data_IF_798451970879
#
_entry.id   IF_798451970879
#
_cell.length_a   1.000
_cell.length_b   1.000
_cell.length_c   1.000
_cell.angle_alpha   90.00
_cell.angle_beta   90.00
_cell.angle_gamma   90.00
#
_symmetry.space_group_name_H-M   'P 1'
#
loop_
_entity.id
_entity.type
_entity.pdbx_description
1 polymer ?
#
# COMPACT_ATOMS: atom_id res chain seq x y z
N UNK A 1 51.44 12.04 -27.67
CA UNK A 1 49.29 12.23 -28.14
C UNK A 1 48.70 11.10 -27.30
N UNK A 2 48.69 12.07 -26.07
CA UNK A 2 47.32 11.20 -25.11
C UNK A 2 46.14 10.96 -25.27
N UNK A 3 45.56 10.39 -25.65
CA UNK A 3 43.76 10.27 -25.84
C UNK A 3 43.19 10.23 -24.85
N UNK A 4 42.45 11.49 -24.39
CA UNK A 4 41.18 11.86 -23.33
C UNK A 4 40.19 11.13 -24.06
N UNK A 5 39.92 10.20 -23.30
CA UNK A 5 38.56 9.33 -23.43
C UNK A 5 37.52 10.40 -22.46
N UNK A 6 36.56 10.94 -23.43
CA UNK A 6 35.37 11.89 -22.88
C UNK A 6 34.42 10.96 -21.89
N UNK A 7 34.60 10.84 -20.74
CA UNK A 7 33.79 9.96 -20.45
C UNK A 7 32.36 10.71 -20.53
N UNK A 8 31.27 10.39 -21.07
CA UNK A 8 29.73 10.91 -21.22
C UNK A 8 29.26 10.48 -19.97
N UNK A 9 29.41 11.85 -19.51
CA UNK A 9 27.92 11.56 -18.25
C UNK A 9 26.91 11.51 -18.91
N UNK A 10 25.92 10.39 -18.22
CA UNK A 10 24.95 10.03 -18.51
C UNK A 10 24.20 11.23 -17.36
N UNK A 11 22.88 11.44 -18.21
CA UNK A 11 22.17 12.23 -17.83
C UNK A 11 21.71 11.53 -16.40
N UNK A 12 22.02 12.86 -15.18
CA UNK A 12 21.74 12.42 -13.91
C UNK A 12 20.57 12.55 -13.08
N UNK A 13 18.99 12.23 -14.01
CA UNK A 13 18.14 11.55 -13.38
C UNK A 13 17.83 10.59 -12.67
N UNK A 14 18.29 10.40 -11.25
CA UNK A 14 17.61 9.21 -10.53
C UNK A 14 16.73 8.39 -10.97
N UNK A 15 15.67 9.51 -10.94
CA UNK A 15 14.12 8.78 -11.40
C UNK A 15 13.88 7.81 -12.87
N UNK A 16 14.44 8.50 -13.58
CA UNK A 16 15.30 8.06 -15.02
C UNK A 16 15.37 6.33 -15.11
N UNK A 17 15.98 5.85 -13.82
CA UNK A 17 17.11 4.80 -13.89
C UNK A 17 15.98 3.04 -12.83
N UNK A 18 14.75 3.95 -13.18
CA UNK A 18 13.90 2.94 -11.83
C UNK A 18 12.48 2.68 -12.39
N UNK A 19 12.88 2.87 -14.23
CA UNK A 19 11.42 2.68 -14.83
C UNK A 19 11.59 1.17 -15.03
N UNK A 20 10.25 0.54 -14.04
CA UNK A 20 10.27 -1.14 -14.50
C UNK A 20 9.94 -0.52 -16.34
N UNK A 21 10.78 -1.56 -16.52
CA UNK A 21 9.84 -2.61 -18.13
C UNK A 21 9.06 -2.81 -17.94
N UNK A 22 8.64 -3.21 -19.36
CA UNK A 22 6.82 -3.44 -19.86
C UNK A 22 6.96 -5.35 -18.92
N UNK A 23 8.49 -5.90 -19.32
CA UNK A 23 8.81 -6.80 -18.50
C UNK A 23 8.81 -6.97 -16.93
N UNK A 24 9.10 -6.19 -16.52
CA UNK A 24 9.02 -6.14 -14.93
C UNK A 24 8.00 -5.80 -14.52
N UNK A 25 6.86 -5.17 -15.35
CA UNK A 25 5.55 -4.95 -14.94
C UNK A 25 4.98 -6.42 -15.08
N UNK A 26 5.02 -6.88 -15.84
CA UNK A 26 4.46 -8.20 -16.37
C UNK A 26 4.61 -9.30 -15.29
N UNK A 27 6.16 -9.68 -14.97
CA UNK A 27 6.64 -10.02 -13.73
C UNK A 27 6.04 -10.01 -12.47
N UNK A 28 5.79 -8.46 -12.03
CA UNK A 28 5.17 -8.41 -10.73
C UNK A 28 3.86 -8.53 -10.91
N UNK A 29 2.71 -8.42 -12.09
CA UNK A 29 1.42 -8.74 -12.10
C UNK A 29 1.41 -10.17 -12.03
N UNK A 30 2.27 -11.23 -12.10
CA UNK A 30 2.48 -12.75 -12.27
C UNK A 30 2.80 -12.85 -10.47
N UNK A 31 3.81 -12.60 -10.33
CA UNK A 31 3.70 -12.51 -9.11
C UNK A 31 2.78 -12.14 -8.08
N UNK A 32 2.35 -11.24 -7.93
CA UNK A 32 0.85 -10.69 -7.81
C UNK A 32 -0.52 -12.03 -7.77
N UNK A 33 -0.35 -12.53 -9.15
CA UNK A 33 -1.15 -13.74 -8.76
C UNK A 33 -1.25 -14.82 -8.57
N UNK A 34 -0.04 -15.05 -8.54
CA UNK A 34 0.59 -16.02 -7.63
C UNK A 34 0.16 -15.83 -6.56
N UNK A 35 0.59 -14.67 -5.47
CA UNK A 35 0.28 -14.48 -3.91
C UNK A 35 -1.53 -14.49 -3.93
N UNK A 36 -1.69 -13.95 -4.85
CA UNK A 36 -3.72 -13.93 -4.77
C UNK A 36 -4.18 -14.97 -4.41
N UNK A 37 -3.43 -15.95 -5.39
CA UNK A 37 -4.24 -17.27 -5.49
C UNK A 37 -3.34 -18.49 -3.80
N UNK A 38 -2.56 -18.16 -3.70
CA UNK A 38 -2.16 -18.12 -2.47
C UNK A 38 -2.84 -17.91 -0.82
N UNK A 39 -2.76 -16.69 -0.92
CA UNK A 39 -3.59 -15.74 -0.04
C UNK A 39 -5.51 -15.49 -0.06
N UNK A 40 -5.74 -15.26 -1.44
CA UNK A 40 -7.51 -15.65 -1.38
C UNK A 40 -7.88 -16.59 -1.09
N UNK A 41 -7.29 -17.58 -1.63
CA UNK A 41 -7.71 -19.30 -1.70
C UNK A 41 -7.45 -19.95 -0.33
N UNK A 42 -6.20 -19.98 -0.12
CA UNK A 42 -5.83 -20.47 1.18
C UNK A 42 -5.89 -19.80 2.03
N UNK A 43 -6.53 -19.41 3.04
CA UNK A 43 -7.15 -18.48 4.17
C UNK A 43 -6.24 -18.27 5.66
N UNK A 44 -4.81 -18.91 4.84
CA UNK A 44 -4.09 -18.92 6.42
C UNK A 44 -2.87 -18.00 5.89
N UNK A 45 -2.75 -17.72 4.95
CA UNK A 45 -1.31 -17.25 4.74
C UNK A 45 -1.05 -15.60 4.55
N UNK A 46 -1.87 -14.68 5.27
CA UNK A 46 -1.68 -13.54 5.43
C UNK A 46 -2.16 -13.30 7.19
N UNK A 47 -1.46 -14.20 8.02
CA UNK A 47 -1.70 -14.14 8.93
C UNK A 47 0.01 -13.32 9.71
N UNK A 48 1.28 -13.28 8.61
CA UNK A 48 2.59 -12.10 8.81
C UNK A 48 2.17 -11.37 8.18
N UNK A 49 2.44 -10.17 9.66
CA UNK A 49 2.78 -8.95 8.77
C UNK A 49 3.70 -8.47 7.76
N UNK A 50 4.45 -9.32 7.66
CA UNK A 50 5.90 -9.41 6.43
C UNK A 50 5.84 -9.15 5.36
N UNK A 51 4.30 -10.82 5.52
CA UNK A 51 3.35 -10.94 4.00
C UNK A 51 2.39 -10.06 3.80
N UNK A 52 1.67 -9.77 4.55
CA UNK A 52 0.82 -8.11 4.15
C UNK A 52 2.04 -7.18 3.45
N UNK A 53 3.17 -6.94 4.35
CA UNK A 53 3.95 -5.78 3.73
C UNK A 53 4.37 -6.11 2.23
N UNK A 54 4.47 -7.35 2.35
CA UNK A 54 5.41 -7.61 0.89
C UNK A 54 4.25 -7.63 -0.15
N UNK A 55 3.39 -8.28 0.27
CA UNK A 55 2.22 -8.05 -1.25
C UNK A 55 1.59 -6.52 -0.95
N UNK A 56 1.30 -5.70 -0.23
CA UNK A 56 0.86 -4.38 -0.19
C UNK A 56 2.00 -3.71 -1.41
N UNK A 57 3.47 -4.09 -0.71
CA UNK A 57 4.62 -3.33 -1.71
C UNK A 57 4.66 -3.93 -2.73
N UNK A 58 3.87 -4.90 -3.24
CA UNK A 58 3.96 -5.24 -4.83
C UNK A 58 3.10 -4.58 -5.76
N UNK A 59 1.81 -4.45 -4.77
CA UNK A 59 0.64 -3.80 -5.35
C UNK A 59 0.85 -2.17 -5.62
N UNK A 60 1.56 -1.15 -4.54
CA UNK A 60 1.44 -0.08 -4.55
C UNK A 60 3.25 0.43 -4.69
N UNK A 61 4.05 -0.14 -4.98
CA UNK A 61 5.26 0.39 -5.16
C UNK A 61 5.13 1.04 -6.86
N UNK A 62 5.82 2.19 -6.96
CA UNK A 62 6.53 2.82 -8.13
C UNK A 62 5.56 3.50 -8.70
N UNK A 63 4.25 3.69 -8.20
CA UNK A 63 3.12 4.27 -8.73
C UNK A 63 3.04 5.95 -8.21
N UNK A 64 2.93 6.36 -9.61
CA UNK A 64 3.56 8.17 -9.75
C UNK A 64 2.12 9.18 -9.33
N UNK A 65 1.33 8.67 -8.35
CA UNK A 65 0.19 9.10 -8.29
C UNK A 65 0.24 8.04 -6.46
N UNK A 66 -0.85 8.94 -5.22
CA UNK A 66 -0.76 8.20 -4.32
C UNK A 66 -2.38 7.26 -4.50
N UNK A 67 -2.43 6.56 -4.20
CA UNK A 67 -3.26 5.46 -4.07
C UNK A 67 -3.86 4.71 -2.37
N UNK A 68 -4.94 5.09 -2.07
CA UNK A 68 -5.34 4.64 -0.29
C UNK A 68 -6.43 3.41 -0.70
N UNK A 69 -5.56 2.43 -0.66
CA UNK A 69 -5.76 0.75 -0.73
C UNK A 69 -6.36 0.21 0.64
N UNK A 70 -7.72 -0.85 0.95
CA UNK A 70 -7.66 -1.60 1.86
C UNK A 70 -8.13 -2.99 1.71
N UNK A 71 -6.98 -3.84 2.59
CA UNK A 71 -7.49 -5.05 2.95
C UNK A 71 -8.47 -5.01 4.11
N UNK A 72 -9.56 -6.36 3.59
CA UNK A 72 -10.66 -6.58 4.21
C UNK A 72 -10.86 -7.89 4.52
N UNK A 73 -10.97 -7.50 5.67
CA UNK A 73 -10.49 -9.56 6.63
C UNK A 73 -11.94 -9.59 7.15
N UNK A 74 -11.81 -11.38 7.50
CA UNK A 74 -13.09 -11.69 8.19
C UNK A 74 -12.59 -11.76 9.68
N UNK A 75 -13.72 -12.29 10.81
CA UNK A 75 -13.16 -12.44 12.23
C UNK A 75 -11.84 -13.42 11.77
N UNK A 76 -11.40 -14.28 11.79
CA UNK A 76 -9.99 -15.03 11.60
C UNK A 76 -8.68 -14.45 11.32
N UNK A 77 -8.93 -13.27 10.40
CA UNK A 77 -8.15 -12.20 9.72
C UNK A 77 -7.52 -12.96 8.32
N UNK A 78 -8.40 -13.35 7.76
CA UNK A 78 -8.18 -13.68 6.38
C UNK A 78 -8.65 -12.90 5.56
N UNK A 79 -7.87 -12.88 4.70
CA UNK A 79 -8.50 -11.53 3.67
C UNK A 79 -9.39 -11.92 2.93
N UNK A 80 -10.36 -11.26 2.66
CA UNK A 80 -11.97 -11.42 1.60
C UNK A 80 -11.80 -10.45 0.28
N UNK A 81 -11.01 -9.55 0.20
CA UNK A 81 -10.25 -9.04 -0.61
C UNK A 81 -9.28 -7.86 -0.41
N UNK A 82 -8.97 -7.31 -1.68
CA UNK A 82 -8.11 -6.21 -1.95
C UNK A 82 -8.73 -4.98 -2.78
N UNK A 83 -8.82 -3.80 -2.34
CA UNK A 83 -9.62 -2.68 -3.11
C UNK A 83 -8.47 -1.25 -2.78
N UNK A 84 -7.87 -1.01 -4.23
CA UNK A 84 -7.78 0.52 -4.06
C UNK A 84 -9.05 1.38 -4.27
N UNK A 85 -8.99 1.93 -3.35
CA UNK A 85 -10.42 2.71 -2.74
C UNK A 85 -10.41 4.76 -3.28
N UNK A 86 -9.07 4.85 -3.35
CA UNK A 86 -9.24 6.01 -4.16
C UNK A 86 -7.72 6.27 -4.06
N UNK A 87 -7.72 6.88 -5.47
CA UNK A 87 -6.44 7.74 -6.06
C UNK A 87 -6.76 8.94 -5.87
N UNK A 88 -5.36 9.64 -5.57
CA UNK A 88 -5.01 10.81 -5.40
C UNK A 88 -4.13 11.81 -6.78
N UNK A 89 -3.52 12.76 -5.98
CA UNK A 89 -2.40 13.16 -6.65
C UNK A 89 -1.31 13.39 -6.49
N UNK A 90 -0.19 13.84 -6.68
CA UNK A 90 1.41 14.12 -5.52
C UNK A 90 0.95 14.65 -4.47
N UNK A 91 -0.28 15.24 -4.39
CA UNK A 91 -0.36 15.98 -2.49
C UNK A 91 -1.39 15.38 -1.77
N UNK A 92 -2.12 14.12 -2.47
CA UNK A 92 -2.62 13.13 -1.75
C UNK A 92 -4.16 12.70 -2.02
N UNK A 93 -4.22 11.68 -1.07
CA UNK A 93 -6.04 11.27 -1.92
C UNK A 93 -7.09 11.24 -1.40
N UNK A 94 -8.10 12.06 -1.36
CA UNK A 94 -9.02 12.56 -0.50
C UNK A 94 -9.63 11.17 -0.02
N UNK A 95 -9.76 10.88 0.92
CA UNK A 95 -9.77 9.72 1.20
C UNK A 95 -11.32 10.01 2.26
N UNK A 96 -12.47 9.47 1.92
CA UNK A 96 -14.01 10.02 2.55
C UNK A 96 -14.22 8.58 3.19
N UNK A 97 -14.94 8.78 4.69
CA UNK A 97 -14.93 7.74 5.38
C UNK A 97 -15.96 7.33 5.02
N UNK A 98 -16.74 7.55 4.67
CA UNK A 98 -18.75 6.94 4.19
C UNK A 98 -18.66 5.88 3.31
N UNK A 99 -17.50 6.11 2.25
CA UNK A 99 -17.46 5.29 1.42
C UNK A 99 -16.84 3.74 1.84
N UNK A 100 -15.49 3.96 2.47
CA UNK A 100 -15.15 3.32 3.42
C UNK A 100 -15.62 1.92 3.93
N UNK A 101 -16.46 2.61 5.00
CA UNK A 101 -17.61 2.07 6.31
C UNK A 101 -18.84 1.47 4.86
N UNK A 102 -19.21 2.25 4.19
CA UNK A 102 -20.13 1.52 2.92
C UNK A 102 -19.60 0.27 2.31
N UNK A 103 -18.06 0.16 2.00
CA UNK A 103 -17.52 -0.96 1.43
C UNK A 103 -17.37 -1.83 2.72
N UNK A 104 -17.19 -1.51 3.76
CA UNK A 104 -16.56 -2.32 4.82
C UNK A 104 -17.82 -3.77 5.09
N UNK A 105 -19.20 -3.20 5.22
CA UNK A 105 -20.82 -3.22 5.53
C UNK A 105 -20.48 -4.42 4.06
N UNK A 106 -20.87 -3.75 3.09
CA UNK A 106 -20.76 -4.31 1.37
C UNK A 106 -20.15 -6.13 1.40
N UNK A 107 -18.40 -6.06 1.88
CA UNK A 107 -17.59 -6.75 1.94
C UNK A 107 -18.22 -7.57 3.21
N UNK A 108 -19.16 -7.36 4.47
CA UNK A 108 -19.12 -8.28 5.67
C UNK A 108 -17.47 -8.13 6.15
N UNK A 109 -16.89 -7.27 5.91
CA UNK A 109 -15.15 -7.07 6.89
C UNK A 109 -15.95 -6.81 8.39
N UNK A 110 -15.18 -7.95 9.28
CA UNK A 110 -14.62 -7.44 10.40
C UNK A 110 -13.67 -7.03 10.65
N UNK A 111 -12.52 -6.86 10.11
CA UNK A 111 -11.34 -6.24 10.35
C UNK A 111 -10.78 -5.66 8.91
N UNK A 112 -9.72 -4.43 9.07
CA UNK A 112 -9.22 -3.83 7.33
C UNK A 112 -7.82 -3.49 8.08
N UNK A 113 -7.09 -3.80 7.03
CA UNK A 113 -5.59 -3.22 6.78
C UNK A 113 -5.96 -2.16 5.96
N UNK A 114 -5.57 -0.55 6.48
CA UNK A 114 -4.94 0.66 5.33
C UNK A 114 -3.80 0.44 4.83
N UNK A 115 -3.84 0.62 3.77
CA UNK A 115 -2.20 1.13 2.84
C UNK A 115 -2.57 2.39 1.97
N UNK A 116 -1.43 3.20 1.72
CA UNK A 116 -1.03 4.20 0.63
C UNK A 116 0.32 4.07 0.03
N UNK A 117 0.55 4.64 -0.85
CA UNK A 117 2.35 4.87 -1.98
C UNK A 117 2.03 6.15 -1.48
N UNK A 118 3.39 6.93 -1.08
CA UNK A 118 3.81 8.49 -1.27
C UNK A 118 4.06 8.05 -2.62
N UNK A 119 4.14 9.10 -3.47
CA UNK A 119 4.71 9.39 -4.97
C UNK A 119 6.47 9.46 -5.10
N UNK A 120 6.97 10.40 -3.71
CA UNK A 120 7.80 11.03 -3.03
C UNK A 120 8.99 10.05 -2.54
N UNK A 121 9.12 8.43 -2.24
CA UNK A 121 9.19 7.74 -2.14
C UNK A 121 9.87 7.28 -0.66
N UNK A 122 9.14 8.23 0.30
CA UNK A 122 9.64 8.74 1.15
C UNK A 122 8.11 7.79 2.02
N UNK A 123 8.43 7.15 3.47
CA UNK A 123 7.37 6.40 4.00
C UNK A 123 7.12 6.68 5.12
N UNK A 124 7.34 8.29 6.02
CA UNK A 124 6.71 8.87 6.78
C UNK A 124 5.93 9.71 6.59
N UNK A 125 4.63 9.00 7.27
CA UNK A 125 3.46 9.07 7.39
C UNK A 125 3.14 10.86 7.99
N UNK A 126 2.66 11.59 7.44
CA UNK A 126 2.08 12.78 7.32
C UNK A 126 0.90 13.03 8.41
N UNK A 127 1.10 14.38 8.86
CA UNK A 127 -0.11 14.60 9.90
C UNK A 127 -1.35 14.39 9.39
N UNK A 128 -1.67 14.73 8.06
CA UNK A 128 -3.02 14.16 7.59
C UNK A 128 -3.05 13.01 7.63
N UNK A 129 -2.63 11.96 7.76
CA UNK A 129 -2.40 10.62 7.33
C UNK A 129 -2.73 10.02 8.79
N UNK A 130 -1.96 10.75 9.62
CA UNK A 130 -2.72 10.60 11.56
C UNK A 130 -3.99 10.79 11.29
N UNK A 131 -4.31 11.73 11.06
CA UNK A 131 -5.60 12.37 11.32
C UNK A 131 -6.63 11.35 10.78
N UNK A 132 -6.34 11.26 9.30
CA UNK A 132 -7.12 10.34 8.40
C UNK A 132 -7.72 8.98 9.20
N UNK A 133 -6.59 8.19 9.55
CA UNK A 133 -6.57 6.72 10.32
C UNK A 133 -6.96 6.72 11.57
N UNK A 134 -6.72 7.90 12.32
CA UNK A 134 -8.08 8.13 13.85
C UNK A 134 -9.01 8.67 13.57
N UNK A 135 -9.93 9.42 12.33
CA UNK A 135 -11.06 9.36 11.78
C UNK A 135 -12.00 8.13 11.66
N UNK A 136 -10.95 7.12 10.74
CA UNK A 136 -11.41 5.97 10.20
C UNK A 136 -10.88 5.03 11.36
N UNK A 137 -10.69 4.89 11.90
CA UNK A 137 -10.33 3.59 13.25
C UNK A 137 -11.90 4.13 13.96
N UNK A 138 -12.31 5.75 14.15
CA UNK A 138 -13.12 5.85 15.26
C UNK A 138 -14.74 5.70 14.55
N UNK A 139 -14.98 6.34 13.22
CA UNK A 139 -15.95 5.44 12.17
C UNK A 139 -15.82 4.20 12.52
N UNK A 140 -15.26 3.27 12.41
CA UNK A 140 -15.05 1.94 12.06
C UNK A 140 -15.16 0.62 13.55
N UNK A 141 -15.09 1.86 14.45
CA UNK A 141 -15.35 1.43 15.52
C UNK A 141 -16.61 1.57 15.87
N UNK A 142 -17.35 2.44 15.33
CA UNK A 142 -19.06 2.27 15.85
C UNK A 142 -19.48 1.00 15.45
N UNK A 143 -19.07 0.43 14.69
CA UNK A 143 -19.87 -0.86 13.93
C UNK A 143 -19.26 -1.82 14.35
N UNK A 144 -18.21 -2.26 15.14
CA UNK A 144 -17.47 -3.20 15.67
C UNK A 144 -16.28 -4.06 14.73
N UNK A 145 -15.75 -2.88 13.56
CA UNK A 145 -15.05 -3.22 12.43
C UNK A 145 -13.58 -2.60 13.23
N UNK A 146 -12.29 -3.36 13.22
CA UNK A 146 -11.08 -3.41 13.94
C UNK A 146 -10.27 -3.05 12.95
N UNK A 147 -9.52 -1.87 13.38
CA UNK A 147 -8.62 -1.22 12.06
C UNK A 147 -7.23 -1.82 12.46
N UNK A 148 -6.88 -3.19 12.66
CA UNK A 148 -5.62 -3.58 12.93
C UNK A 148 -4.23 -2.78 12.30
N UNK A 149 -4.17 -2.36 10.73
CA UNK A 149 -2.64 -1.51 10.57
C UNK A 149 -2.92 -0.50 9.50
N UNK A 150 -2.02 0.73 9.32
CA UNK A 150 -2.00 1.44 8.50
C UNK A 150 -0.59 1.14 7.98
N UNK A 151 -0.51 0.78 6.83
CA UNK A 151 0.99 0.84 6.06
C UNK A 151 1.11 1.50 4.96
N UNK A 152 2.49 2.67 5.04
CA UNK A 152 2.56 3.32 4.23
C UNK A 152 3.63 3.00 3.19
N UNK A 153 3.64 2.92 2.15
CA UNK A 153 4.62 2.35 1.58
C UNK A 153 5.53 3.27 0.61
N UNK A 154 7.05 3.45 0.88
CA UNK A 154 7.54 4.29 -0.35
C UNK A 154 8.90 3.21 -0.64
N UNK A 155 9.79 3.91 -1.64
CA UNK A 155 10.57 3.09 -2.15
C UNK A 155 11.77 1.84 -1.73
N UNK A 156 11.62 2.30 -0.50
CA UNK A 156 12.84 1.19 -0.17
C UNK A 156 11.80 0.89 1.26
N UNK A 157 11.72 1.34 2.28
CA UNK A 157 11.11 0.84 3.19
C UNK A 157 9.74 0.92 3.42
N UNK A 158 9.08 0.92 4.09
CA UNK A 158 7.45 0.74 4.76
C UNK A 158 7.09 1.14 6.21
N UNK A 159 6.43 1.67 6.56
CA UNK A 159 5.77 1.70 7.95
C UNK A 159 4.77 1.51 8.19
N UNK A 160 4.66 0.70 9.28
CA UNK A 160 3.48 0.16 9.74
C UNK A 160 3.04 1.21 10.73
N UNK A 161 1.91 1.59 11.12
CA UNK A 161 1.36 2.57 12.29
C UNK A 161 1.27 1.53 13.68
N UNK A 162 0.86 0.68 13.52
CA UNK A 162 0.73 -0.44 14.71
C UNK A 162 2.23 -0.85 15.11
N UNK A 163 3.08 -1.17 14.44
CA UNK A 163 4.48 -1.62 15.13
C UNK A 163 5.20 -0.24 15.92
N UNK A 164 4.72 1.19 14.95
CA UNK A 164 5.60 2.69 15.83
C UNK A 164 4.49 3.38 16.76
N UNK A 165 3.59 2.28 17.27
CA UNK A 165 2.37 3.01 18.52
C UNK A 165 1.48 3.99 18.09
N UNK A 166 1.25 4.04 16.73
CA UNK A 166 0.03 5.13 16.18
C UNK A 166 -1.05 5.14 15.99
N UNK A 167 -1.58 3.43 16.35
CA UNK A 167 -3.34 3.59 16.09
C UNK A 167 -3.83 3.34 17.27
#
# INVERSE_FOLDING_TARGET
MKRQTRFRLLPHDPKRLLQLTDEDQSLINQAIRCLEKQYLVKSDVMTSPDATRAYLKLRLYALEYEVFSVLFLDNRHRVICYEEMFRGTIDGANVHPREIVRRVIETNAAAVIFAHNHPSGVAEPSQSDLRLTQTLKNALSMIDVRVLDHIVIGDIESVSFAERGLL
#
